data_IF_058098640903
#
_entry.id   IF_058098640903
#
_cell.length_a   1.000
_cell.length_b   1.000
_cell.length_c   1.000
_cell.angle_alpha   90.00
_cell.angle_beta   90.00
_cell.angle_gamma   90.00
#
_symmetry.space_group_name_H-M   'P 1'
#
loop_
_entity.id
_entity.type
_entity.pdbx_description
1 polymer ?
#
# COMPACT_ATOMS: atom_id res chain seq x y z
N UNK A 1 -3.84 -4.79 -28.72
CA UNK A 1 -3.24 -4.58 -27.29
C UNK A 1 -3.89 -5.61 -26.37
N UNK A 2 -2.89 -5.78 -25.66
CA UNK A 2 -3.43 -6.56 -24.40
C UNK A 2 -3.62 -6.22 -23.51
N UNK A 3 -4.86 -6.01 -22.96
CA UNK A 3 -5.66 -5.43 -21.64
C UNK A 3 -4.95 -6.43 -20.27
N UNK A 4 -3.86 -5.22 -20.10
CA UNK A 4 -3.74 -5.84 -18.46
C UNK A 4 -4.75 -5.29 -17.69
N UNK A 5 -5.53 -6.95 -17.34
CA UNK A 5 -6.65 -7.02 -16.15
C UNK A 5 -6.19 -5.95 -14.97
N UNK A 6 -6.76 -5.13 -14.55
CA UNK A 6 -6.71 -4.58 -13.28
C UNK A 6 -6.67 -5.33 -11.90
N UNK A 7 -5.69 -5.08 -10.92
CA UNK A 7 -6.40 -5.84 -9.54
C UNK A 7 -7.47 -5.49 -9.27
N UNK A 8 -8.30 -5.10 -9.50
CA UNK A 8 -10.04 -4.98 -9.26
C UNK A 8 -10.74 -5.69 -9.79
N UNK A 9 -10.17 -6.22 -10.79
CA UNK A 9 -10.79 -7.46 -11.47
C UNK A 9 -10.39 -8.98 -11.37
N UNK A 10 -9.61 -8.93 -10.12
CA UNK A 10 -9.19 -10.48 -9.92
C UNK A 10 -9.83 -10.47 -8.83
N UNK A 11 -10.04 -12.04 -8.85
CA UNK A 11 -10.38 -13.09 -7.37
C UNK A 11 -8.74 -13.06 -6.69
N UNK A 12 -9.20 -13.17 -5.15
CA UNK A 12 -8.65 -13.15 -3.85
C UNK A 12 -7.32 -14.29 -4.46
N UNK A 13 -7.63 -15.28 -4.67
CA UNK A 13 -6.75 -16.63 -5.21
C UNK A 13 -5.81 -15.93 -6.43
N UNK A 14 -6.51 -14.95 -7.39
CA UNK A 14 -5.63 -14.56 -8.62
C UNK A 14 -4.52 -13.25 -7.79
N UNK A 15 -5.78 -12.92 -7.01
CA UNK A 15 -4.73 -11.13 -6.23
C UNK A 15 -3.48 -12.25 -5.55
N UNK A 16 -3.45 -13.29 -4.92
CA UNK A 16 -2.12 -13.83 -4.44
C UNK A 16 -1.51 -14.68 -4.96
N UNK A 17 -1.75 -15.00 -5.91
CA UNK A 17 -0.94 -15.56 -6.83
C UNK A 17 0.00 -14.34 -7.90
N UNK A 18 -0.51 -13.26 -7.63
CA UNK A 18 -0.20 -12.51 -8.26
C UNK A 18 1.35 -11.86 -7.05
N UNK A 19 0.67 -11.69 -6.51
CA UNK A 19 1.64 -10.76 -5.21
C UNK A 19 3.03 -12.15 -5.12
N UNK A 20 2.77 -13.42 -4.75
CA UNK A 20 3.68 -14.27 -4.86
C UNK A 20 4.62 -14.10 -6.06
N UNK A 21 4.27 -14.27 -7.40
CA UNK A 21 5.09 -13.68 -8.38
C UNK A 21 6.36 -12.20 -8.34
N UNK A 22 5.32 -11.47 -7.83
CA UNK A 22 5.87 -10.41 -7.35
C UNK A 22 7.13 -10.57 -6.79
N UNK A 23 6.77 -10.94 -5.48
CA UNK A 23 7.93 -11.30 -4.23
C UNK A 23 9.23 -11.79 -4.53
N UNK A 24 9.02 -13.09 -5.63
CA UNK A 24 9.96 -13.92 -6.12
C UNK A 24 10.75 -12.41 -7.16
N UNK A 25 9.99 -11.59 -8.14
CA UNK A 25 10.73 -10.92 -8.72
C UNK A 25 11.54 -9.66 -8.14
N UNK A 26 10.91 -8.85 -6.53
CA UNK A 26 11.31 -8.47 -5.96
C UNK A 26 12.91 -8.69 -5.28
N UNK A 27 12.84 -10.21 -4.84
CA UNK A 27 13.76 -10.25 -4.35
C UNK A 27 14.61 -11.06 -5.12
N UNK A 28 15.04 -11.11 -6.54
CA UNK A 28 15.40 -11.63 -7.59
C UNK A 28 16.74 -9.91 -7.57
N UNK A 29 15.63 -8.92 -8.03
CA UNK A 29 15.94 -7.44 -8.04
C UNK A 29 16.79 -7.22 -6.65
N UNK A 30 16.49 -7.39 -5.77
CA UNK A 30 17.10 -7.09 -4.47
C UNK A 30 19.00 -7.84 -4.46
N UNK A 31 18.53 -9.18 -4.71
CA UNK A 31 20.10 -9.70 -4.55
C UNK A 31 20.54 -9.84 -5.58
N UNK A 32 20.31 -8.89 -7.03
CA UNK A 32 21.40 -7.66 -8.17
C UNK A 32 20.86 -6.73 -7.74
N UNK A 33 21.12 -6.11 -6.96
CA UNK A 33 20.90 -4.41 -6.63
C UNK A 33 20.05 -3.32 -7.87
N UNK A 34 19.54 -4.32 -7.97
CA UNK A 34 18.67 -3.75 -9.22
C UNK A 34 16.93 -2.57 -8.12
N UNK A 35 17.78 -1.83 -7.08
CA UNK A 35 17.10 -1.25 -6.51
C UNK A 35 15.90 -0.38 -7.26
N UNK A 36 15.77 0.63 -8.77
CA UNK A 36 14.59 0.78 -9.50
C UNK A 36 13.67 0.27 -10.05
N UNK A 37 13.92 -1.18 -9.97
CA UNK A 37 13.15 -2.16 -10.08
C UNK A 37 12.55 -2.92 -9.31
N UNK A 38 13.58 -2.68 -7.85
CA UNK A 38 12.78 -3.41 -6.71
C UNK A 38 11.49 -2.35 -6.13
N UNK A 39 11.82 -1.77 -6.28
CA UNK A 39 10.84 -0.29 -6.10
C UNK A 39 9.55 -0.51 -6.50
N UNK A 40 9.51 -0.51 -8.12
CA UNK A 40 8.50 -0.74 -9.18
C UNK A 40 7.60 -2.03 -8.71
N UNK A 41 8.47 -3.47 -8.09
CA UNK A 41 7.42 -4.62 -7.55
C UNK A 41 7.35 -3.97 -6.29
N UNK A 42 7.42 -3.31 -5.21
CA UNK A 42 7.07 -3.32 -4.41
C UNK A 42 6.00 -2.26 -4.23
N UNK A 43 5.90 -1.27 -5.12
CA UNK A 43 4.27 -0.43 -5.42
C UNK A 43 3.71 -1.75 -5.79
N UNK A 44 3.78 -2.41 -7.06
CA UNK A 44 2.93 -3.51 -7.51
C UNK A 44 2.48 -4.29 -6.24
N UNK A 45 2.99 -4.96 -5.08
CA UNK A 45 2.99 -5.66 -4.00
C UNK A 45 1.75 -4.56 -3.19
N UNK A 46 2.28 -3.46 -3.07
CA UNK A 46 1.40 -2.79 -1.82
C UNK A 46 0.01 -2.50 -2.69
N UNK A 47 -0.04 -2.49 -3.85
CA UNK A 47 -1.01 -2.22 -5.22
C UNK A 47 -2.13 -3.52 -4.52
N UNK A 48 -1.54 -4.52 -5.03
CA UNK A 48 -1.87 -5.95 -4.69
C UNK A 48 -3.15 -6.55 -3.68
N UNK A 49 -2.31 -5.77 -2.46
CA UNK A 49 -2.19 -6.42 -1.17
C UNK A 49 -3.61 -5.00 -0.72
N UNK A 50 -3.62 -3.93 -1.49
CA UNK A 50 -4.98 -3.35 -1.08
C UNK A 50 -6.01 -3.89 -1.21
N UNK A 51 -6.01 -4.58 -2.67
CA UNK A 51 -7.51 -5.31 -2.92
C UNK A 51 -7.60 -6.54 -1.67
N UNK A 52 -7.05 -6.81 -1.11
CA UNK A 52 -7.58 -7.98 0.00
C UNK A 52 -7.59 -7.49 1.12
N UNK A 53 -7.71 -6.35 1.54
CA UNK A 53 -8.19 -5.43 2.46
C UNK A 53 -9.28 -4.96 2.32
N UNK A 54 -10.41 -4.83 3.27
CA UNK A 54 -11.46 -4.28 3.79
C UNK A 54 -11.62 -2.66 4.46
N UNK A 55 -11.73 -1.69 2.99
CA UNK A 55 -11.35 -0.01 3.13
C UNK A 55 -12.31 0.19 4.40
N UNK A 56 -13.23 -0.46 5.03
CA UNK A 56 -14.09 -0.10 5.71
C UNK A 56 -13.58 -0.08 6.73
N UNK A 57 -12.51 -0.80 7.37
CA UNK A 57 -11.62 -1.14 8.66
C UNK A 57 -10.85 0.29 8.56
N UNK A 58 -11.02 1.03 7.89
CA UNK A 58 -9.45 2.79 7.65
C UNK A 58 -11.08 3.66 7.81
N UNK A 59 -10.71 5.03 8.83
CA UNK A 59 -11.52 5.56 8.87
C UNK A 59 -10.59 7.56 8.53
N UNK A 60 -11.97 8.07 8.06
CA UNK A 60 -11.20 9.49 7.97
C UNK A 60 -10.97 9.98 9.38
N UNK A 61 -9.72 10.83 9.87
CA UNK A 61 -9.29 11.05 11.28
C UNK A 61 -8.56 10.51 11.41
N UNK A 62 -8.29 8.75 11.59
CA UNK A 62 -7.47 8.26 11.88
C UNK A 62 -6.32 8.08 11.70
N UNK A 63 -5.18 7.98 12.12
CA UNK A 63 -3.67 8.08 12.12
C UNK A 63 -2.58 6.88 12.16
N UNK A 64 -1.88 6.82 11.39
CA UNK A 64 -0.96 5.33 11.10
C UNK A 64 0.41 5.58 10.74
N UNK A 65 1.00 4.28 11.17
CA UNK A 65 2.33 4.23 10.47
C UNK A 65 2.46 3.93 9.00
N UNK A 66 3.47 3.99 8.43
CA UNK A 66 3.55 3.89 7.56
C UNK A 66 4.36 2.83 6.96
N UNK A 67 4.79 1.74 6.39
CA UNK A 67 4.96 0.68 5.92
C UNK A 67 6.52 1.53 5.04
N UNK A 68 7.51 0.96 5.25
CA UNK A 68 8.88 1.38 4.94
C UNK A 68 9.13 3.10 5.41
N UNK A 69 8.60 3.53 6.62
CA UNK A 69 8.76 4.78 6.56
C UNK A 69 8.85 4.94 7.81
N UNK A 70 9.95 4.42 8.81
CA UNK A 70 10.23 4.72 10.02
C UNK A 70 9.94 5.32 10.97
N UNK A 71 8.82 5.89 11.94
CA UNK A 71 8.70 7.00 12.97
C UNK A 71 7.53 8.07 11.76
N UNK A 72 7.28 7.31 10.77
CA UNK A 72 6.29 8.74 9.85
C UNK A 72 4.94 7.95 10.22
N UNK A 73 4.07 9.08 10.36
CA UNK A 73 2.82 8.77 10.50
C UNK A 73 1.68 9.87 9.51
N UNK A 74 0.90 9.64 9.17
CA UNK A 74 0.28 9.43 8.61
C UNK A 74 -1.66 9.38 8.69
N UNK A 75 -2.02 10.72 8.47
CA UNK A 75 -3.35 10.91 9.24
C UNK A 75 -4.48 10.58 7.99
N UNK A 76 -5.31 9.77 7.99
CA UNK A 76 -6.43 9.76 6.72
C UNK A 76 -7.37 11.35 7.20
N UNK A 77 -7.28 11.73 5.75
CA UNK A 77 -8.63 12.58 5.42
C UNK A 77 -9.51 12.32 4.91
N UNK A 78 -9.38 10.96 3.72
CA UNK A 78 -10.45 10.72 3.56
C UNK A 78 -10.23 9.20 2.61
N UNK A 79 -11.02 8.66 2.05
CA UNK A 79 -11.18 7.44 1.46
C UNK A 79 -11.64 7.86 0.03
N UNK A 80 -10.49 6.72 -0.68
CA UNK A 80 -11.53 6.74 -2.27
C UNK A 80 -10.78 5.17 -2.79
N UNK A 81 -11.61 4.34 -3.09
CA UNK A 81 -11.56 2.93 -3.40
C UNK A 81 -10.62 2.21 -2.06
N UNK A 82 -9.68 1.73 -2.17
CA UNK A 82 -8.34 1.24 -1.65
C UNK A 82 -6.74 1.86 -1.23
N UNK A 83 -8.04 3.50 -1.70
CA UNK A 83 -6.35 4.44 -0.98
C UNK A 83 -7.06 5.20 0.02
N UNK A 84 -6.03 6.04 0.82
CA UNK A 84 -6.13 6.66 1.79
C UNK A 84 -5.72 7.62 1.45
N UNK A 85 -6.88 9.00 1.39
CA UNK A 85 -5.82 10.24 1.08
C UNK A 85 -6.00 10.88 2.25
N UNK A 86 -4.25 12.04 2.75
CA UNK A 86 -4.30 12.30 3.74
C UNK A 86 -2.89 13.08 3.51
N UNK A 87 -2.82 13.40 5.14
CA UNK A 87 -1.42 14.20 5.23
C UNK A 87 -0.36 12.91 6.52
N UNK A 88 1.14 13.53 5.70
CA UNK A 88 1.89 13.27 6.59
C UNK A 88 2.35 14.06 7.87
N UNK A 89 2.44 13.41 9.43
CA UNK A 89 2.83 14.27 10.48
C UNK A 89 4.04 15.45 9.76
N UNK A 90 3.92 16.50 10.46
CA UNK A 90 4.95 17.64 9.82
C UNK A 90 4.88 18.21 8.47
N UNK A 91 3.91 17.70 7.43
CA UNK A 91 3.60 18.00 6.20
C UNK A 91 2.21 18.22 6.17
N UNK A 92 1.68 19.11 6.39
CA UNK A 92 0.20 19.33 6.38
C UNK A 92 -0.03 20.11 4.97
N UNK A 93 0.61 20.56 4.04
CA UNK A 93 0.34 20.69 2.75
C UNK A 93 0.68 20.19 1.62
N UNK A 94 1.07 19.23 1.30
CA UNK A 94 0.76 18.00 0.45
C UNK A 94 -0.18 16.93 1.50
N UNK A 95 -0.99 17.14 0.38
CA UNK A 95 -2.08 15.40 0.49
C UNK A 95 -1.04 14.68 -0.28
N UNK A 96 -1.27 13.25 0.15
CA UNK A 96 -0.57 12.59 -0.52
C UNK A 96 -1.81 10.90 -0.53
N UNK A 97 -1.63 10.15 -1.27
CA UNK A 97 -2.20 9.12 -1.26
C UNK A 97 -1.68 7.89 -1.28
N UNK A 98 -2.02 7.26 -0.33
CA UNK A 98 -1.53 5.60 0.24
C UNK A 98 -2.32 4.39 -0.38
N UNK A 99 -2.09 3.10 -0.85
CA UNK A 99 -2.78 1.84 -0.64
C UNK A 99 -2.80 1.54 0.61
N UNK A 100 -3.97 1.46 1.14
CA UNK A 100 -4.26 1.07 2.60
C UNK A 100 -3.14 -0.22 2.89
N UNK A 101 -2.82 -1.06 2.13
CA UNK A 101 -1.86 -2.09 2.72
C UNK A 101 -0.61 -1.09 3.23
N UNK A 102 -0.54 0.03 3.06
CA UNK A 102 0.49 0.68 3.59
C UNK A 102 0.48 1.21 5.40
N UNK A 103 -0.79 1.44 5.57
CA UNK A 103 -0.96 1.67 6.69
C UNK A 103 -0.78 0.42 7.69
N UNK A 104 0.22 0.16 8.79
CA UNK A 104 0.48 -0.67 9.30
C UNK A 104 -0.08 -0.95 11.18
N UNK A 105 -0.23 0.24 11.43
CA UNK A 105 -0.62 0.46 12.63
C UNK A 105 -0.99 1.58 13.37
N UNK A 106 -2.41 1.53 13.99
CA UNK A 106 -3.46 2.79 14.13
C UNK A 106 -2.70 3.28 15.46
N UNK A 107 -2.16 4.39 15.31
CA UNK A 107 -1.62 5.14 16.43
C UNK A 107 -3.40 5.19 17.54
N UNK A 108 -3.02 5.02 19.01
CA UNK A 108 -3.97 4.87 19.64
C UNK A 108 -4.65 3.12 19.96
N UNK A 109 -4.60 2.03 19.63
CA UNK A 109 -5.03 1.13 20.02
C UNK A 109 -4.36 0.20 21.25
N UNK A 110 -3.60 1.10 22.10
CA UNK A 110 -3.10 0.97 23.13
C UNK A 110 -4.22 1.05 24.14
N UNK A 111 -5.28 0.67 24.34
CA UNK A 111 -6.07 0.58 25.17
C UNK A 111 -6.14 -0.81 26.50
#
# INVERSE_FOLDING_TARGET
>A
MVMEKRYSEFSEYELRQEIATLNDKARKAEQMGMINELAVYERKIAMAKAYLLNPEDFKAGETYELQGAEGTLFKISYMNGVFAWGYRDGNEKEEEAFPISMLVRKVGELS
#
